data_IF_614960848721
#
_entry.id   IF_614960848721
#
_cell.length_a   1.000
_cell.length_b   1.000
_cell.length_c   1.000
_cell.angle_alpha   90.00
_cell.angle_beta   90.00
_cell.angle_gamma   90.00
#
_symmetry.space_group_name_H-M   'P 1'
#
loop_
_entity.id
_entity.type
_entity.pdbx_description
1 polymer ?
#
# COMPACT_ATOMS: atom_id res chain seq x y z
N UNK A 1 -21.89 -28.86 4.20
CA UNK A 1 -19.98 -29.22 3.98
C UNK A 1 -20.58 -28.32 3.08
N UNK A 2 -19.47 -27.10 3.54
CA UNK A 2 -19.40 -25.81 2.48
C UNK A 2 -17.95 -26.52 1.83
N UNK A 3 -17.98 -26.64 0.21
CA UNK A 3 -16.45 -26.49 -0.02
C UNK A 3 -16.48 -25.50 -0.26
N UNK A 4 -14.81 -24.62 0.59
CA UNK A 4 -14.51 -23.43 -0.23
C UNK A 4 -14.17 -24.12 -1.37
N UNK A 5 -13.74 -22.73 -2.37
CA UNK A 5 -14.02 -22.97 -3.77
C UNK A 5 -12.55 -22.58 -3.59
N UNK A 6 -11.30 -23.36 -4.08
CA UNK A 6 -9.85 -23.40 -3.89
C UNK A 6 -9.79 -21.71 -4.96
N UNK A 7 -9.54 -20.45 -4.03
CA UNK A 7 -9.13 -19.84 -4.55
C UNK A 7 -7.75 -19.84 -5.26
N UNK A 8 -7.25 -19.56 -6.72
CA UNK A 8 -6.06 -19.21 -7.07
C UNK A 8 -5.32 -18.29 -6.30
N UNK A 9 -4.10 -18.47 -6.76
CA UNK A 9 -2.95 -17.87 -5.80
C UNK A 9 -3.02 -16.53 -6.73
N UNK A 10 -2.77 -15.55 -5.57
CA UNK A 10 -2.23 -14.22 -6.41
C UNK A 10 -0.44 -14.31 -6.72
N UNK A 11 -0.53 -14.54 -7.60
CA UNK A 11 0.82 -14.33 -8.38
C UNK A 11 1.77 -12.60 -7.61
N UNK A 12 2.70 -13.49 -7.27
CA UNK A 12 3.67 -12.45 -7.12
C UNK A 12 4.56 -12.02 -7.82
N UNK A 13 4.28 -10.28 -8.41
CA UNK A 13 4.63 -10.06 -8.89
C UNK A 13 5.53 -8.92 -8.91
N UNK A 14 6.88 -9.35 -9.00
CA UNK A 14 7.97 -8.75 -8.39
C UNK A 14 8.41 -7.85 -9.57
N UNK A 15 8.11 -6.34 -9.03
CA UNK A 15 9.15 -5.13 -9.35
C UNK A 15 10.56 -5.06 -9.62
N UNK A 16 10.92 -5.81 -10.10
CA UNK A 16 12.54 -6.14 -10.63
C UNK A 16 12.75 -4.60 -11.12
N UNK A 17 13.30 -3.82 -10.53
CA UNK A 17 14.19 -2.73 -11.08
C UNK A 17 15.49 -3.16 -11.70
N UNK A 18 15.45 -3.55 -13.42
CA UNK A 18 16.28 -3.24 -14.02
C UNK A 18 17.42 -1.79 -14.02
N UNK A 19 18.24 -1.75 -12.41
CA UNK A 19 19.10 -0.68 -13.03
C UNK A 19 19.85 -1.22 -13.56
N UNK A 20 20.26 -1.03 -15.04
CA UNK A 20 21.71 -0.82 -15.88
C UNK A 20 22.60 -0.46 -15.61
N UNK A 21 23.37 -1.32 -14.28
CA UNK A 21 24.77 -1.04 -13.94
C UNK A 21 25.79 -2.39 -14.60
N UNK A 22 26.41 -2.36 -15.87
CA UNK A 22 27.05 -3.29 -15.90
C UNK A 22 27.95 -4.24 -15.03
N UNK A 23 28.23 -5.09 -15.37
CA UNK A 23 29.03 -6.18 -14.35
C UNK A 23 28.93 -7.15 -13.87
N UNK A 24 29.32 -8.48 -14.36
CA UNK A 24 29.19 -9.49 -14.11
C UNK A 24 29.65 -10.73 -12.97
N UNK A 25 28.85 -11.50 -12.10
CA UNK A 25 29.75 -12.44 -11.72
C UNK A 25 28.69 -13.70 -11.24
N UNK A 26 28.51 -14.95 -11.62
CA UNK A 26 27.94 -15.86 -11.22
C UNK A 26 27.99 -16.40 -9.88
N UNK A 27 26.80 -17.25 -9.17
CA UNK A 27 27.33 -18.35 -8.36
C UNK A 27 26.81 -18.48 -6.84
N UNK A 28 25.98 -19.01 -6.48
CA UNK A 28 26.08 -20.21 -5.25
C UNK A 28 26.29 -19.91 -4.16
N UNK A 29 25.29 -20.49 -2.92
CA UNK A 29 25.25 -20.95 -1.61
C UNK A 29 25.06 -19.94 -0.77
N UNK A 30 24.07 -19.62 0.05
CA UNK A 30 23.37 -18.68 0.87
C UNK A 30 24.47 -18.87 2.54
N UNK A 31 24.70 -17.81 3.17
CA UNK A 31 24.75 -18.46 4.71
C UNK A 31 24.16 -17.20 5.47
N UNK A 32 23.55 -18.08 6.56
CA UNK A 32 23.10 -17.40 8.03
C UNK A 32 23.88 -16.43 8.26
N UNK A 33 23.30 -15.26 9.11
CA UNK A 33 23.83 -14.57 9.97
C UNK A 33 24.55 -15.64 11.19
N UNK A 34 25.70 -15.18 11.54
CA UNK A 34 26.15 -14.90 12.65
C UNK A 34 27.58 -14.05 12.94
N UNK A 35 27.72 -12.88 13.83
CA UNK A 35 28.96 -12.15 14.24
C UNK A 35 30.19 -12.63 14.79
N UNK A 36 31.45 -12.49 14.26
CA UNK A 36 32.49 -11.93 15.15
C UNK A 36 33.51 -11.91 14.19
N UNK A 37 34.50 -11.05 14.25
CA UNK A 37 35.61 -10.30 13.70
C UNK A 37 36.89 -11.51 13.67
N UNK A 38 37.47 -11.16 12.36
CA UNK A 38 38.79 -10.67 12.28
C UNK A 38 39.23 -10.22 10.86
N UNK A 39 40.23 -8.64 11.32
CA UNK A 39 40.99 -7.94 10.43
C UNK A 39 41.61 -8.37 9.01
N UNK A 40 41.16 -7.43 8.33
CA UNK A 40 42.40 -7.03 7.09
C UNK A 40 42.08 -5.64 6.25
N UNK A 41 42.98 -4.97 6.53
CA UNK A 41 42.86 -3.18 6.55
C UNK A 41 42.79 -3.19 4.80
N UNK A 42 42.17 -2.80 3.95
CA UNK A 42 41.97 -2.12 3.04
C UNK A 42 41.79 -0.49 2.96
N UNK A 43 42.84 -0.11 2.92
CA UNK A 43 42.59 2.03 3.08
C UNK A 43 41.81 2.03 1.73
N UNK A 44 40.52 2.13 1.77
CA UNK A 44 39.63 2.86 0.98
C UNK A 44 40.07 4.57 1.04
N UNK A 45 40.22 4.94 0.02
CA UNK A 45 40.66 6.63 0.14
C UNK A 45 39.51 7.17 0.54
N UNK A 46 40.14 8.72 0.91
CA UNK A 46 39.24 9.57 1.90
C UNK A 46 38.26 9.61 1.77
N UNK A 47 36.31 9.32 1.55
CA UNK A 47 35.23 9.73 1.24
C UNK A 47 35.37 10.78 2.16
N UNK A 48 34.91 11.94 1.66
CA UNK A 48 34.72 13.13 1.87
C UNK A 48 33.41 13.08 2.77
N UNK A 49 32.97 13.50 4.09
CA UNK A 49 32.13 13.14 4.61
C UNK A 49 30.30 13.70 3.82
N UNK A 50 30.20 12.90 3.51
CA UNK A 50 28.72 13.04 2.93
C UNK A 50 28.02 13.15 4.64
N UNK A 51 27.50 14.09 4.42
CA UNK A 51 26.38 14.27 5.79
C UNK A 51 25.24 13.29 5.19
N UNK A 52 25.11 11.87 5.62
CA UNK A 52 23.87 11.08 5.74
C UNK A 52 22.52 11.83 5.77
N UNK A 53 21.66 12.59 5.01
CA UNK A 53 20.45 12.91 5.70
C UNK A 53 20.11 11.16 5.67
N UNK A 54 19.35 10.98 7.36
CA UNK A 54 18.48 9.43 7.62
C UNK A 54 17.81 9.38 6.51
N UNK A 55 18.43 8.28 5.59
CA UNK A 55 16.64 7.89 4.98
C UNK A 55 15.63 7.57 5.79
N UNK A 56 14.72 8.91 5.40
CA UNK A 56 13.19 8.21 5.54
C UNK A 56 13.14 6.80 4.89
N UNK A 57 12.46 5.83 5.39
CA UNK A 57 11.80 4.80 4.89
C UNK A 57 11.31 5.26 3.69
N UNK A 58 11.77 4.30 2.62
CA UNK A 58 11.51 4.94 1.46
C UNK A 58 9.85 3.97 0.86
N UNK A 59 9.05 4.64 0.38
CA UNK A 59 7.53 4.16 0.07
C UNK A 59 7.77 3.18 -0.98
N UNK A 60 6.55 2.58 -0.36
CA UNK A 60 6.64 0.78 -1.12
C UNK A 60 6.74 0.96 -2.33
N UNK A 61 7.60 -0.15 -3.56
CA UNK A 61 7.40 -0.22 -4.43
C UNK A 61 6.22 -1.37 -4.81
N UNK A 62 5.32 -1.09 -4.88
CA UNK A 62 3.80 -2.07 -4.94
C UNK A 62 3.91 -2.05 -6.72
N UNK A 63 3.34 -3.47 -6.83
CA UNK A 63 2.31 -3.19 -8.43
C UNK A 63 1.06 -2.72 -7.55
N UNK A 64 0.42 -2.21 -9.06
CA UNK A 64 -1.40 -2.07 -8.72
C UNK A 64 -1.76 -3.17 -9.01
N UNK A 65 -2.66 -3.55 -8.04
CA UNK A 65 -3.52 -4.90 -8.83
C UNK A 65 -5.07 -4.25 -8.49
N UNK A 66 -5.42 -5.13 -10.10
CA UNK A 66 -6.81 -4.49 -9.90
C UNK A 66 -7.82 -5.81 -10.06
N UNK A 67 -9.06 -6.05 -9.73
CA UNK A 67 -10.13 -6.73 -9.31
C UNK A 67 -11.28 -6.73 -10.85
N UNK A 68 -11.44 -7.43 -11.80
CA UNK A 68 -13.06 -7.23 -12.93
C UNK A 68 -13.88 -8.04 -11.99
N UNK A 69 -15.34 -7.97 -12.60
CA UNK A 69 -16.31 -8.27 -11.78
C UNK A 69 -16.48 -9.60 -11.84
N UNK A 70 -15.94 -10.32 -12.50
CA UNK A 70 -15.89 -12.10 -12.62
C UNK A 70 -14.85 -12.83 -11.57
N UNK A 71 -14.01 -11.86 -11.08
CA UNK A 71 -13.34 -12.14 -10.22
C UNK A 71 -11.75 -12.43 -11.17
N UNK A 72 -11.85 -11.88 -11.77
CA UNK A 72 -10.02 -11.97 -12.50
C UNK A 72 -9.14 -10.71 -12.13
N UNK A 73 -7.81 -10.83 -11.74
CA UNK A 73 -7.09 -10.25 -11.04
C UNK A 73 -6.25 -9.86 -12.27
N UNK A 74 -5.76 -8.51 -12.23
CA UNK A 74 -4.50 -8.07 -13.21
C UNK A 74 -3.67 -7.03 -12.75
N UNK A 75 -2.41 -7.82 -12.72
CA UNK A 75 -1.44 -6.72 -11.72
C UNK A 75 -1.01 -5.79 -12.94
N UNK A 76 -0.61 -4.67 -12.89
CA UNK A 76 -0.14 -3.61 -12.89
C UNK A 76 1.85 -2.83 -12.81
N UNK A 77 2.71 -3.32 -13.01
CA UNK A 77 3.41 -2.92 -12.87
C UNK A 77 4.15 -1.44 -13.11
N UNK A 78 4.56 -0.68 -12.55
CA UNK A 78 5.07 0.87 -12.60
C UNK A 78 5.89 0.54 -13.68
N UNK A 79 6.02 1.71 -14.41
CA UNK A 79 6.63 1.74 -15.44
C UNK A 79 8.16 2.78 -15.17
N UNK A 80 8.31 3.08 -13.90
CA UNK A 80 9.23 3.83 -12.89
C UNK A 80 9.53 5.32 -13.56
N UNK A 81 8.19 5.51 -13.99
CA UNK A 81 8.02 7.16 -15.02
C UNK A 81 6.61 8.40 -14.40
N UNK A 82 6.35 7.16 -13.44
CA UNK A 82 4.77 7.60 -13.19
C UNK A 82 3.99 7.62 -14.14
N UNK A 83 3.74 6.06 -14.53
CA UNK A 83 3.03 5.49 -15.04
C UNK A 83 2.88 3.53 -15.01
N UNK A 84 1.70 2.77 -15.83
CA UNK A 84 1.98 1.88 -15.96
C UNK A 84 2.24 0.65 -16.64
N UNK A 85 2.63 -0.20 -16.76
CA UNK A 85 3.12 -1.52 -17.95
C UNK A 85 1.82 -1.77 -18.43
N UNK A 86 2.07 -2.92 -19.27
CA UNK A 86 0.83 -3.53 -19.71
C UNK A 86 -0.29 -4.17 -18.55
N UNK A 87 -1.21 -4.69 -18.32
CA UNK A 87 -1.77 -5.37 -17.15
C UNK A 87 -0.96 -6.76 -17.39
N UNK A 88 -0.49 -7.92 -16.67
CA UNK A 88 -0.46 -9.06 -16.28
C UNK A 88 -1.55 -9.78 -15.98
N UNK A 89 -1.72 -11.02 -16.25
CA UNK A 89 -2.89 -11.68 -15.22
C UNK A 89 -2.04 -12.24 -13.99
N UNK A 90 -2.99 -12.10 -13.02
CA UNK A 90 -2.43 -11.99 -11.65
C UNK A 90 -3.04 -13.45 -10.26
N UNK A 91 -4.09 -14.09 -11.28
CA UNK A 91 -5.22 -14.80 -10.15
C UNK A 91 -6.45 -14.37 -11.28
N UNK A 92 -7.44 -15.79 -10.29
CA UNK A 92 -8.62 -15.61 -10.81
C UNK A 92 -9.69 -15.95 -9.78
N UNK A 93 -10.99 -16.58 -9.79
CA UNK A 93 -11.34 -17.09 -8.52
C UNK A 93 -11.90 -15.78 -7.53
N UNK A 94 -11.32 -14.62 -7.46
CA UNK A 94 -11.79 -13.84 -6.32
C UNK A 94 -13.29 -12.60 -5.94
N UNK A 95 -13.66 -13.39 -7.05
CA UNK A 95 -15.35 -12.08 -7.34
C UNK A 95 -16.00 -12.49 -5.56
N UNK A 96 -15.07 -12.73 -4.62
CA UNK A 96 -16.53 -12.78 -3.26
C UNK A 96 -15.88 -12.73 -2.48
N UNK A 97 -14.51 -11.67 -2.83
CA UNK A 97 -13.93 -10.76 -2.06
C UNK A 97 -14.61 -9.65 -1.88
N UNK A 98 -14.16 -9.07 -0.40
CA UNK A 98 -15.02 -7.89 -0.44
C UNK A 98 -13.87 -6.52 -0.61
N UNK A 99 -12.89 -7.16 0.37
CA UNK A 99 -11.33 -5.81 0.25
C UNK A 99 -10.21 -6.79 -0.04
N UNK A 100 -9.35 -6.61 -0.39
CA UNK A 100 -7.82 -6.78 -0.69
C UNK A 100 -7.04 -5.89 -0.43
N UNK A 101 -5.99 -6.14 -0.05
CA UNK A 101 -4.79 -4.53 -0.13
C UNK A 101 -2.98 -5.90 0.50
N UNK A 102 -2.44 -5.41 -0.26
CA UNK A 102 -0.58 -5.54 -0.72
C UNK A 102 -0.54 -4.97 1.38
N UNK A 103 0.16 -5.79 1.64
CA UNK A 103 0.95 -5.59 2.94
C UNK A 103 2.72 -6.03 2.77
N UNK A 104 3.18 -4.82 3.35
CA UNK A 104 4.40 -5.11 3.62
C UNK A 104 4.61 -5.36 4.97
N UNK A 105 4.74 -6.67 5.46
CA UNK A 105 5.34 -7.36 7.28
C UNK A 105 6.51 -6.96 7.67
N UNK A 106 7.51 -7.22 6.68
CA UNK A 106 9.24 -7.17 7.53
C UNK A 106 9.70 -5.67 6.94
N UNK A 107 8.96 -4.79 6.55
CA UNK A 107 9.42 -3.22 6.27
C UNK A 107 10.59 -3.07 5.16
N UNK A 108 10.60 -4.25 4.13
CA UNK A 108 11.80 -4.04 3.11
C UNK A 108 11.61 -3.16 2.31
N UNK A 109 10.05 -3.11 2.08
CA UNK A 109 9.73 -1.88 1.11
C UNK A 109 8.99 -2.54 -0.12
N UNK A 110 8.85 -3.98 0.09
CA UNK A 110 8.09 -4.57 -0.64
C UNK A 110 6.95 -4.90 -0.23
N UNK A 111 6.03 -5.87 -0.83
CA UNK A 111 5.01 -6.09 -0.05
C UNK A 111 4.97 -7.90 -0.14
N UNK A 112 5.25 -8.48 1.23
CA UNK A 112 4.76 -9.80 1.78
C UNK A 112 3.58 -10.90 1.16
N UNK A 113 3.07 -10.29 1.16
CA UNK A 113 0.81 -11.11 0.99
C UNK A 113 0.19 -9.81 0.54
N UNK A 114 -0.85 -10.35 0.82
CA UNK A 114 -2.21 -10.16 0.94
C UNK A 114 -3.41 -9.82 2.28
N UNK A 115 -3.63 -8.90 2.55
CA UNK A 115 -4.77 -9.29 3.11
C UNK A 115 -6.23 -8.67 2.52
N UNK A 116 -7.05 -10.16 3.17
CA UNK A 116 -8.41 -9.97 1.99
C UNK A 116 -9.69 -10.44 3.04
N UNK A 117 -10.80 -10.09 3.28
CA UNK A 117 -11.80 -10.35 3.46
C UNK A 117 -12.94 -10.85 2.90
N UNK A 118 -13.33 -11.97 3.32
CA UNK A 118 -14.02 -13.22 2.57
C UNK A 118 -15.37 -12.91 3.57
N UNK A 119 -17.21 -12.59 3.18
CA UNK A 119 -17.69 -12.28 4.00
C UNK A 119 -17.34 -11.97 5.46
N UNK A 120 -17.36 -13.03 6.34
CA UNK A 120 -17.07 -12.32 7.85
C UNK A 120 -15.54 -12.61 8.41
N UNK A 121 -14.65 -13.17 7.53
CA UNK A 121 -13.22 -13.40 7.74
C UNK A 121 -11.94 -12.67 7.25
N UNK A 122 -11.49 -12.27 7.88
CA UNK A 122 -10.09 -11.80 7.80
C UNK A 122 -9.18 -12.74 7.33
N UNK A 123 -8.39 -12.79 6.19
CA UNK A 123 -7.16 -13.87 6.27
C UNK A 123 -6.30 -13.37 5.50
N UNK A 124 -4.68 -13.64 6.14
CA UNK A 124 -3.60 -13.25 5.14
C UNK A 124 -3.40 -14.25 4.40
N UNK A 125 -2.60 -14.15 2.90
CA UNK A 125 -1.73 -15.24 1.87
C UNK A 125 -0.25 -14.74 1.84
N UNK A 126 0.81 -15.14 2.37
CA UNK A 126 1.78 -14.45 1.63
C UNK A 126 1.92 -14.76 0.56
N UNK A 127 3.03 -14.01 -0.29
CA UNK A 127 3.20 -14.57 -1.74
C UNK A 127 3.77 -15.30 -2.03
N UNK A 128 3.66 -16.16 -3.19
CA UNK A 128 4.13 -17.33 -3.06
C UNK A 128 4.15 -18.57 -3.16
N UNK A 129 2.70 -18.18 -2.25
CA UNK A 129 2.34 -19.63 -1.09
C UNK A 129 1.18 -19.35 -1.25
N UNK A 130 0.44 -21.10 -1.74
CA UNK A 130 -1.10 -21.34 -1.61
C UNK A 130 -1.77 -20.91 -0.04
N UNK A 131 -0.57 -20.46 0.74
CA UNK A 131 -1.20 -20.90 2.58
C UNK A 131 -1.78 -19.67 3.33
N UNK A 132 -3.29 -19.53 2.77
CA UNK A 132 -4.59 -18.69 3.39
C UNK A 132 -4.45 -19.02 4.90
N UNK A 133 -4.65 -17.69 5.25
CA UNK A 133 -4.15 -18.03 6.97
C UNK A 133 -5.56 -16.89 7.59
N UNK A 134 -6.16 -17.86 8.29
CA UNK A 134 -7.49 -16.76 8.99
C UNK A 134 -7.04 -16.46 10.08
N UNK A 135 -7.00 -14.72 10.10
CA UNK A 135 -6.54 -13.96 11.25
C UNK A 135 -7.66 -13.81 12.30
N UNK A 136 -8.74 -13.73 11.62
CA UNK A 136 -9.87 -13.38 12.44
C UNK A 136 -11.45 -13.57 12.33
N UNK A 137 -12.33 -13.36 13.07
CA UNK A 137 -13.57 -13.49 12.31
C UNK A 137 -14.47 -11.95 13.06
N UNK A 138 -15.65 -11.67 12.47
CA UNK A 138 -16.52 -10.58 12.65
C UNK A 138 -16.20 -9.56 11.69
N UNK A 139 -15.42 -10.06 10.16
CA UNK A 139 -15.29 -9.04 8.94
C UNK A 139 -16.52 -8.13 8.59
N UNK A 140 -17.28 -8.96 8.85
CA UNK A 140 -18.79 -8.68 8.26
C UNK A 140 -19.14 -6.83 8.36
N UNK A 141 -18.91 -6.71 9.40
CA UNK A 141 -19.38 -5.33 10.00
C UNK A 141 -18.52 -3.84 8.96
N UNK A 142 -17.14 -4.15 8.52
CA UNK A 142 -16.55 -3.33 8.36
C UNK A 142 -17.04 -3.19 6.61
N UNK A 143 -16.45 -1.76 6.66
CA UNK A 143 -17.27 -1.04 4.88
C UNK A 143 -15.73 -0.51 4.04
N UNK A 144 -14.69 -0.70 4.96
CA UNK A 144 -13.53 -0.48 3.92
C UNK A 144 -12.70 -1.04 5.36
N UNK A 145 -11.38 -1.76 4.69
CA UNK A 145 -10.55 -2.11 5.17
C UNK A 145 -9.14 -1.78 4.20
N UNK A 146 -8.05 -1.32 4.56
CA UNK A 146 -6.82 -1.39 3.28
C UNK A 146 -5.24 -1.70 4.58
N UNK A 147 -4.57 -2.11 4.03
CA UNK A 147 -2.85 -1.15 4.19
C UNK A 147 -2.66 -0.21 4.90
N UNK A 148 -2.48 0.81 5.70
CA UNK A 148 -2.34 1.89 5.43
C UNK A 148 -0.91 2.41 5.62
N UNK A 149 0.18 1.73 5.69
CA UNK A 149 1.53 1.93 6.06
C UNK A 149 1.37 1.92 7.91
N UNK A 150 2.69 2.19 8.42
CA UNK A 150 2.67 2.37 9.61
C UNK A 150 2.32 3.62 10.53
N UNK A 151 1.00 3.66 10.89
CA UNK A 151 0.61 4.55 10.87
C UNK A 151 0.51 4.79 12.57
N UNK A 152 0.45 3.11 13.85
CA UNK A 152 0.86 3.49 15.04
C UNK A 152 2.14 3.55 15.63
N UNK A 153 3.26 3.41 14.28
CA UNK A 153 4.87 3.45 14.62
C UNK A 153 5.36 1.74 15.25
N UNK A 154 5.02 0.65 15.24
CA UNK A 154 5.55 -0.62 15.53
C UNK A 154 6.22 -1.09 14.81
N UNK A 155 6.45 -0.24 13.48
CA UNK A 155 7.29 -1.17 12.29
C UNK A 155 6.72 -1.50 10.83
N UNK A 156 6.09 -2.96 10.71
CA UNK A 156 5.10 -3.55 10.19
C UNK A 156 4.12 -2.63 9.84
N UNK A 157 3.43 -2.56 8.43
CA UNK A 157 2.35 -1.85 7.99
C UNK A 157 1.36 -2.47 8.97
N UNK A 158 0.15 -1.57 9.10
CA UNK A 158 -1.02 -1.46 9.84
C UNK A 158 -2.55 -1.78 8.95
N UNK A 159 -3.58 -2.70 9.52
CA UNK A 159 -4.54 -2.97 9.13
C UNK A 159 -5.31 -1.48 9.18
N UNK A 160 -6.03 -0.66 8.51
CA UNK A 160 -6.73 0.04 8.85
C UNK A 160 -8.20 -0.37 8.18
N UNK A 161 -9.83 0.01 9.15
CA UNK A 161 -10.63 -0.65 8.60
C UNK A 161 -12.02 0.46 9.32
N UNK A 162 -13.27 1.22 8.40
CA UNK A 162 -14.35 1.57 9.12
C UNK A 162 -15.70 0.54 9.34
N UNK A 163 -16.05 1.13 10.38
CA UNK A 163 -17.50 -0.18 10.44
C UNK A 163 -18.20 0.80 9.85
N UNK A 164 -19.46 -0.32 9.49
CA UNK A 164 -20.89 0.28 9.13
C UNK A 164 -21.44 1.08 9.38
N UNK A 165 -20.96 1.93 10.91
CA UNK A 165 -21.50 3.07 11.83
C UNK A 165 -20.78 4.22 11.64
N UNK A 166 -19.11 4.10 10.96
CA UNK A 166 -18.64 5.40 10.29
C UNK A 166 -17.64 5.37 11.33
N UNK A 167 -17.16 4.23 12.47
CA UNK A 167 -16.38 4.19 13.36
C UNK A 167 -14.39 3.76 12.21
N UNK A 168 -13.24 4.33 12.43
CA UNK A 168 -11.90 4.06 12.11
C UNK A 168 -11.48 3.32 13.02
N UNK A 169 -10.91 2.31 12.59
CA UNK A 169 -10.18 1.45 13.55
C UNK A 169 -8.83 1.35 13.03
N UNK A 170 -7.83 1.19 14.22
CA UNK A 170 -6.65 0.68 13.38
C UNK A 170 -6.11 -0.50 14.19
N UNK A 171 -5.40 -1.64 13.38
CA UNK A 171 -5.04 -2.53 13.79
C UNK A 171 -3.84 -2.99 13.97
N UNK A 172 -2.72 -2.95 14.21
CA UNK A 172 -1.59 -3.07 14.26
C UNK A 172 -0.87 -4.31 13.87
N UNK A 173 0.16 -4.10 12.93
CA UNK A 173 0.94 -5.54 12.27
C UNK A 173 1.91 -6.32 13.41
N UNK A 174 1.43 -7.04 13.28
CA UNK A 174 2.94 -8.52 14.00
C UNK A 174 4.19 -8.47 13.36
N UNK A 175 3.97 -7.91 11.47
CA UNK A 175 4.89 -8.23 10.97
C UNK A 175 5.15 -9.74 10.45
N UNK A 176 4.17 -10.56 10.58
CA UNK A 176 3.65 -12.04 9.95
C UNK A 176 2.44 -12.24 9.52
N UNK A 177 1.39 -10.86 8.77
CA UNK A 177 0.29 -11.10 8.87
C UNK A 177 -1.13 -11.21 9.58
N UNK A 178 -0.76 -11.34 11.07
CA UNK A 178 -1.50 -11.25 12.30
C UNK A 178 -1.71 -10.03 12.64
N UNK A 179 -3.01 -9.47 12.92
CA UNK A 179 -3.24 -8.50 13.75
C UNK A 179 -3.50 -7.87 15.08
N UNK A 180 -3.07 -7.12 15.94
CA UNK A 180 -3.76 -6.69 17.25
C UNK A 180 -5.17 -6.66 17.36
N UNK A 181 -5.64 -6.37 18.62
CA UNK A 181 -7.03 -5.64 18.79
C UNK A 181 -6.82 -4.67 18.19
N UNK A 182 -8.14 -4.17 17.67
CA UNK A 182 -8.22 -2.71 17.67
C UNK A 182 -7.81 -1.58 18.35
N UNK A 183 -7.40 -0.33 18.20
CA UNK A 183 -7.50 0.69 18.19
C UNK A 183 -8.01 1.54 17.85
N UNK A 184 -9.28 2.55 18.40
CA UNK A 184 -10.22 3.48 17.88
C UNK A 184 -9.61 4.40 17.44
N UNK A 185 -9.48 4.61 16.29
CA UNK A 185 -9.35 6.56 15.44
C UNK A 185 -10.19 7.16 15.59
N UNK A 186 -11.31 6.85 15.78
CA UNK A 186 -12.18 7.97 15.71
C UNK A 186 -13.45 7.88 15.06
N UNK A 187 -14.75 8.26 14.93
CA UNK A 187 -16.67 8.43 14.38
C UNK A 187 -16.19 9.21 13.98
N UNK A 188 -17.10 9.24 12.59
CA UNK A 188 -17.67 10.49 11.78
C UNK A 188 -16.92 10.22 10.02
N UNK A 189 -16.77 8.79 9.78
CA UNK A 189 -16.03 8.71 8.67
C UNK A 189 -16.64 8.12 7.82
N UNK A 190 -17.79 8.16 7.72
CA UNK A 190 -18.85 7.37 6.59
C UNK A 190 -18.84 8.51 5.48
N UNK A 191 -18.55 9.39 5.92
CA UNK A 191 -18.79 10.87 4.38
C UNK A 191 -17.31 11.05 3.70
N UNK A 192 -16.68 9.93 3.75
CA UNK A 192 -15.13 9.85 3.16
C UNK A 192 -14.83 8.57 2.23
N UNK A 193 -14.08 9.18 0.97
CA UNK A 193 -13.45 7.89 0.86
C UNK A 193 -12.28 8.20 1.31
N UNK A 194 -11.35 6.99 1.37
CA UNK A 194 -9.46 7.17 2.62
C UNK A 194 -9.78 6.37 1.74
N UNK A 195 -7.90 6.47 1.54
CA UNK A 195 -6.88 5.76 1.27
C UNK A 195 -5.36 6.19 1.63
N UNK A 196 -4.55 5.55 1.62
CA UNK A 196 -3.08 6.30 2.27
C UNK A 196 -2.47 4.40 2.53
N UNK A 197 -0.99 4.75 2.41
CA UNK A 197 0.19 3.88 2.36
C UNK A 197 1.37 4.75 2.33
N UNK A 198 2.26 5.06 3.63
CA UNK A 198 3.40 6.13 2.64
C UNK A 198 4.12 7.30 3.63
N UNK A 199 4.24 7.54 3.38
CA UNK A 199 4.50 9.36 3.81
C UNK A 199 4.37 10.35 2.81
N UNK A 200 3.43 11.26 2.81
CA UNK A 200 3.32 11.99 1.84
C UNK A 200 3.47 13.49 2.11
N UNK A 201 4.24 13.62 3.38
CA UNK A 201 4.98 15.05 4.07
C UNK A 201 5.96 14.58 3.98
N UNK A 202 6.77 14.08 4.25
CA UNK A 202 8.59 14.20 4.17
C UNK A 202 8.41 14.26 5.62
N UNK A 203 7.66 13.82 6.49
CA UNK A 203 8.00 14.05 8.00
C UNK A 203 8.25 12.68 8.69
N UNK A 204 8.57 11.18 7.93
CA UNK A 204 9.12 9.75 8.17
C UNK A 204 7.95 9.33 9.02
N UNK A 205 6.55 9.78 8.44
CA UNK A 205 5.04 8.90 9.20
C UNK A 205 4.44 8.78 8.74
N UNK A 206 3.88 7.75 7.71
CA UNK A 206 3.08 7.49 7.30
C UNK A 206 1.16 8.15 7.63
N UNK A 207 0.85 8.68 6.13
CA UNK A 207 0.04 9.94 6.24
C UNK A 207 -1.50 8.58 5.33
N UNK A 208 -2.63 9.03 5.69
CA UNK A 208 -3.26 9.60 4.96
C UNK A 208 -4.41 10.73 4.01
N UNK A 209 -5.04 10.11 2.88
CA UNK A 209 -6.03 11.33 2.37
C UNK A 209 -7.20 10.72 2.41
N UNK A 210 -8.44 11.57 2.62
CA UNK A 210 -9.97 11.20 2.41
C UNK A 210 -10.46 12.23 2.11
N UNK A 211 -11.39 11.89 1.10
CA UNK A 211 -12.19 12.65 -0.15
C UNK A 211 -13.70 12.88 0.60
N UNK A 212 -13.81 13.80 1.30
CA UNK A 212 -15.36 13.98 1.46
C UNK A 212 -16.43 14.18 0.12
N UNK A 213 -17.60 14.57 0.86
CA UNK A 213 -18.80 14.08 -0.33
C UNK A 213 -19.08 15.73 -1.37
N UNK A 214 -18.76 16.52 -0.91
CA UNK A 214 -18.18 17.58 -1.37
C UNK A 214 -16.95 18.29 -2.79
N UNK A 215 -16.19 17.07 -2.89
CA UNK A 215 -14.85 16.83 -3.30
C UNK A 215 -13.92 17.34 -2.90
N UNK A 216 -13.90 18.06 -1.62
CA UNK A 216 -12.55 18.20 -0.70
C UNK A 216 -11.36 16.92 -0.51
N UNK A 217 -10.72 17.18 -0.69
CA UNK A 217 -9.36 16.53 -0.51
C UNK A 217 -8.49 16.45 0.60
N UNK A 218 -8.58 15.78 1.74
CA UNK A 218 -8.00 16.32 2.75
C UNK A 218 -6.53 15.46 3.25
N UNK A 219 -5.32 15.73 4.08
CA UNK A 219 -4.72 15.33 4.58
C UNK A 219 -4.55 14.91 5.71
N UNK A 220 -4.72 14.07 6.36
CA UNK A 220 -4.61 13.57 7.76
C UNK A 220 -2.89 13.24 8.13
N UNK A 221 -2.15 13.60 8.98
CA UNK A 221 -0.74 13.31 9.19
C UNK A 221 -0.91 12.27 10.13
N UNK A 222 0.42 11.07 9.96
CA UNK A 222 0.12 10.46 10.86
C UNK A 222 1.29 10.96 12.14
N UNK A 223 0.83 10.09 13.03
CA UNK A 223 1.40 10.40 14.45
C UNK A 223 2.28 9.64 14.54
N UNK A 224 2.54 8.48 14.15
CA UNK A 224 3.15 7.41 14.61
C UNK A 224 2.68 6.41 15.88
N UNK A 225 1.82 7.13 16.54
CA UNK A 225 0.88 6.77 18.04
C UNK A 225 -0.46 6.04 17.44
N UNK A 226 -0.37 4.73 17.79
CA UNK A 226 -1.53 4.08 17.82
C UNK A 226 -2.69 4.40 18.70
N UNK A 227 -2.66 5.25 19.72
CA UNK A 227 -4.03 5.57 20.26
C UNK A 227 -4.26 7.23 20.30
N UNK A 228 -3.75 7.45 19.14
CA UNK A 228 -4.05 9.14 18.36
C UNK A 228 -3.12 9.36 17.11
N UNK A 229 -3.39 7.43 16.02
CA UNK A 229 -2.64 8.01 14.51
C UNK A 229 -2.64 8.67 13.49
N UNK A 230 -3.52 9.68 13.89
CA UNK A 230 -3.95 10.64 12.97
C UNK A 230 -3.86 12.17 13.89
N UNK A 231 -3.39 13.05 13.00
CA UNK A 231 -3.85 14.87 13.42
C UNK A 231 -4.93 15.36 12.55
N UNK A 232 -4.68 16.08 13.17
CA UNK A 232 -5.76 17.17 12.62
C UNK A 232 -5.59 17.26 10.78
N UNK A 233 -6.75 16.39 10.45
CA UNK A 233 -7.18 17.41 8.98
C UNK A 233 -6.68 18.68 8.31
N UNK A 234 -5.86 18.40 7.48
CA UNK A 234 -5.43 19.83 6.18
C UNK A 234 -5.85 20.02 5.29
N UNK A 235 -6.65 21.06 4.33
CA UNK A 235 -7.42 21.00 3.09
C UNK A 235 -6.17 20.71 2.09
N UNK A 236 -6.44 20.25 1.29
CA UNK A 236 -5.04 19.54 0.09
C UNK A 236 -6.20 19.92 -1.11
N UNK A 237 -6.93 19.79 -1.09
CA UNK A 237 -7.50 20.00 -2.84
C UNK A 237 -9.31 20.44 -3.04
N UNK A 238 -9.70 20.15 -4.13
CA UNK A 238 -11.29 20.44 -4.77
C UNK A 238 -11.21 20.05 -5.83
N UNK A 239 -12.51 19.63 -5.81
CA UNK A 239 -12.93 19.36 -7.27
C UNK A 239 -12.63 17.96 -7.59
N UNK A 240 -12.27 16.89 -6.03
CA UNK A 240 -12.36 15.78 -6.48
C UNK A 240 -13.62 14.78 -6.59
N UNK A 241 -14.75 15.24 -6.65
CA UNK A 241 -16.05 14.39 -6.97
C UNK A 241 -15.95 14.50 -8.54
N UNK A 242 -14.66 14.65 -9.28
CA UNK A 242 -14.50 13.05 -10.52
C UNK A 242 -14.03 12.47 -10.73
N UNK A 243 -13.75 11.91 -9.07
CA UNK A 243 -13.11 11.01 -9.15
C UNK A 243 -13.89 9.83 -8.57
N UNK A 244 -14.01 8.92 -8.48
CA UNK A 244 -14.94 7.64 -8.04
C UNK A 244 -14.23 6.63 -6.89
N UNK A 245 -12.67 6.55 -7.15
CA UNK A 245 -11.74 5.84 -6.34
C UNK A 245 -11.07 6.71 -6.24
N UNK A 246 -10.03 6.29 -5.08
CA UNK A 246 -8.69 6.62 -4.90
C UNK A 246 -8.21 5.08 -4.26
N UNK A 247 -6.67 5.21 -4.35
CA UNK A 247 -5.96 3.74 -3.96
C UNK A 247 -4.63 4.35 -3.94
N UNK A 248 -3.55 3.90 -3.14
CA UNK A 248 -2.52 4.27 -2.61
C UNK A 248 -1.70 2.85 -2.69
N UNK A 249 -0.69 2.77 -3.89
CA UNK A 249 0.02 1.69 -3.63
C UNK A 249 1.29 1.53 -3.33
N UNK A 250 1.57 2.73 -2.68
CA UNK A 250 2.94 2.90 -2.77
C UNK A 250 3.33 3.86 -3.93
N UNK A 251 4.82 3.97 -4.20
CA UNK A 251 5.34 4.69 -5.19
C UNK A 251 5.77 4.38 -6.40
N UNK A 252 5.05 5.23 -7.59
CA UNK A 252 4.59 4.64 -8.71
C UNK A 252 6.19 4.97 -10.14
N UNK A 253 6.47 6.50 -9.19
CA UNK A 253 7.86 6.99 -9.69
C UNK A 253 8.90 7.10 -9.16
N UNK A 254 9.69 5.90 -8.43
CA UNK A 254 10.54 5.27 -8.00
C UNK A 254 11.34 6.67 -6.97
N UNK A 255 10.49 7.67 -6.78
CA UNK A 255 11.09 8.86 -5.99
C UNK A 255 11.43 8.90 -4.67
N UNK A 256 10.78 7.83 -3.80
CA UNK A 256 11.02 7.90 -2.35
C UNK A 256 9.63 7.93 -1.69
N UNK A 257 8.73 9.21 -2.57
CA UNK A 257 7.66 9.26 -1.61
C UNK A 257 6.30 8.31 -2.54
N UNK A 258 5.34 8.19 -1.80
CA UNK A 258 3.79 7.75 -1.77
C UNK A 258 3.10 8.22 -2.92
N UNK A 259 2.71 7.97 -3.99
CA UNK A 259 1.82 8.68 -4.97
C UNK A 259 0.17 7.93 -4.74
N UNK A 260 -0.48 8.84 -5.18
CA UNK A 260 -2.04 8.46 -5.09
C UNK A 260 -2.50 8.39 -6.66
N UNK A 261 -3.24 7.38 -6.32
CA UNK A 261 -4.00 7.12 -7.65
C UNK A 261 -5.58 7.16 -7.76
N UNK A 262 -6.38 8.17 -8.66
CA UNK A 262 -7.80 8.23 -8.87
C UNK A 262 -7.91 7.64 -10.07
N UNK A 263 -9.28 7.40 -10.26
CA UNK A 263 -10.32 6.44 -11.13
C UNK A 263 -11.06 7.82 -11.21
N UNK A 264 -11.18 8.13 -12.35
CA UNK A 264 -12.55 9.05 -12.83
C UNK A 264 -14.23 8.10 -13.02
N UNK A 265 -15.04 9.27 -13.23
CA UNK A 265 -16.05 8.36 -13.40
C UNK A 265 -16.61 7.96 -14.44
N UNK A 266 -15.81 7.93 -15.65
CA UNK A 266 -15.60 7.77 -16.91
C UNK A 266 -14.32 6.69 -17.01
N UNK A 267 -13.68 6.32 -15.89
CA UNK A 267 -12.87 4.59 -15.96
C UNK A 267 -11.41 5.60 -16.92
N UNK A 268 -10.79 6.63 -16.50
CA UNK A 268 -9.94 7.14 -17.10
C UNK A 268 -8.97 6.68 -15.66
N UNK A 269 -7.43 6.45 -15.70
CA UNK A 269 -6.92 6.74 -14.32
C UNK A 269 -5.69 7.51 -14.22
N UNK A 270 -5.31 8.53 -13.21
CA UNK A 270 -4.35 9.18 -13.13
C UNK A 270 -3.47 9.15 -11.71
N UNK A 271 -2.47 9.58 -11.97
CA UNK A 271 -1.85 9.08 -10.65
C UNK A 271 -1.23 11.19 -10.40
N UNK A 272 -1.22 11.15 -9.14
CA UNK A 272 -1.16 12.22 -8.16
C UNK A 272 0.26 11.84 -7.98
N UNK A 273 1.70 12.25 -7.95
CA UNK A 273 2.72 12.33 -7.70
C UNK A 273 3.05 12.54 -6.00
N UNK A 274 3.50 12.10 -5.54
CA UNK A 274 3.55 12.80 -3.91
C UNK A 274 5.02 13.74 -4.03
N UNK A 275 5.21 14.34 -2.73
CA UNK A 275 5.53 15.61 -3.03
C UNK A 275 6.85 15.70 -1.72
N UNK A 276 6.38 14.94 -0.40
CA UNK A 276 7.21 14.59 0.98
C UNK A 276 6.83 16.33 1.29
N UNK A 277 6.25 17.18 0.83
CA UNK A 277 5.81 18.80 1.66
C UNK A 277 4.70 18.60 1.85
N UNK A 278 4.16 18.47 3.27
CA UNK A 278 2.71 18.81 3.79
C UNK A 278 2.14 20.04 3.30
N UNK A 279 2.45 21.46 2.44
CA UNK A 279 1.69 22.22 2.16
C UNK A 279 1.41 21.91 0.21
N UNK A 280 2.06 21.11 0.13
CA UNK A 280 1.59 21.26 -1.42
C UNK A 280 1.97 19.44 -1.53
N UNK A 281 1.22 18.43 -0.86
CA UNK A 281 1.71 16.82 -0.42
C UNK A 281 1.35 16.09 -2.20
N UNK A 282 0.96 16.39 -3.25
CA UNK A 282 0.70 16.25 -4.60
C UNK A 282 0.58 17.09 -5.66
N UNK A 283 1.41 16.46 -6.63
CA UNK A 283 1.35 17.28 -8.18
C UNK A 283 0.23 17.10 -8.57
N UNK A 284 0.18 18.25 -9.99
CA UNK A 284 -0.97 17.78 -10.84
C UNK A 284 -0.98 16.76 -11.29
N UNK A 285 -2.32 15.75 -11.24
CA UNK A 285 -2.72 14.57 -11.35
C UNK A 285 -2.10 14.50 -12.83
N UNK A 286 -1.76 13.26 -13.66
CA UNK A 286 -1.44 12.73 -14.74
C UNK A 286 -2.31 11.42 -15.38
N UNK A 287 -3.15 11.73 -16.58
CA UNK A 287 -4.01 10.72 -16.70
C UNK A 287 -2.86 10.01 -17.30
N UNK A 288 -2.95 8.51 -16.86
CA UNK A 288 -1.68 7.19 -16.88
C UNK A 288 -2.80 6.36 -17.77
N UNK A 289 -4.05 6.01 -17.88
CA UNK A 289 -5.21 5.09 -18.42
C UNK A 289 -5.98 5.95 -18.81
N UNK A 290 -6.65 5.81 -20.41
CA UNK A 290 -7.50 7.25 -20.78
C UNK A 290 -9.20 6.28 -20.70
N UNK A 291 -8.85 5.41 -20.15
CA UNK A 291 -10.55 4.50 -20.15
C UNK A 291 -10.16 2.77 -19.64
N UNK A 292 -11.61 2.20 -19.94
CA UNK A 292 -11.87 0.99 -18.99
C UNK A 292 -11.41 0.52 -17.84
N UNK A 293 -10.68 1.75 -16.76
CA UNK A 293 -10.60 1.15 -15.55
C UNK A 293 -11.50 0.90 -14.40
N UNK A 294 -13.00 1.34 -15.11
CA UNK A 294 -14.27 1.19 -14.64
C UNK A 294 -14.82 -0.24 -15.06
N UNK A 295 -14.30 -1.27 -15.58
CA UNK A 295 -14.10 -2.35 -15.44
C UNK A 295 -13.72 -2.91 -14.69
N UNK A 296 -13.04 -2.92 -13.53
CA UNK A 296 -12.68 -2.92 -11.92
C UNK A 296 -13.04 -2.40 -10.90
N UNK A 297 -13.90 -3.42 -9.85
CA UNK A 297 -14.49 -3.48 -8.79
C UNK A 297 -13.35 -3.22 -7.63
N UNK A 298 -12.72 -3.77 -7.80
CA UNK A 298 -11.13 -3.68 -6.57
C UNK A 298 -10.16 -2.80 -7.90
N UNK A 299 -9.19 -2.15 -6.87
CA UNK A 299 -7.84 -1.39 -7.00
C UNK A 299 -7.21 -1.84 -5.59
N UNK A 300 -5.97 -2.18 -5.87
CA UNK A 300 -5.58 -2.17 -4.34
C UNK A 300 -3.74 -2.84 -4.66
#
# INVERSE_FOLDING_TARGET
>A
MRRAAARATVAAVTAALVATGTGAAFATDAPTRSAKDVTAAVKAPAVTQFKAKARTANAPLNPLFARDKSGNLWGYIPNGKGGLKAPIPAGDNWQGARFMTQVDNDADGYSDGIWDIWGDELTYTPWGTSDNRLIGKGWKNYNLAFAAGNLGGSGPEDLLARDASGVLWLYLGYGDGRVTSPYKVGRGWNGFEIAGKGDLTGDGKDDIVAKDSAGVLWLYKGTGDAKAPLGARTRIGSGWNGFNKLVVVGDVDPDGITDVLARDKNGALFVYRGTGNASAPLARGVKIGSSGWNGYNLLF
#
